data_IF_087611037204
#
_entry.id   IF_087611037204
#
_cell.length_a   1.000
_cell.length_b   1.000
_cell.length_c   1.000
_cell.angle_alpha   90.00
_cell.angle_beta   90.00
_cell.angle_gamma   90.00
#
_symmetry.space_group_name_H-M   'P 1'
#
loop_
_entity.id
_entity.type
_entity.pdbx_description
1 polymer ?
#
# COMPACT_ATOMS: atom_id res chain seq x y z
N UNK A 1 -4.31 -6.29 -13.19
CA UNK A 1 -5.96 -5.52 -13.14
C UNK A 1 -4.77 -4.21 -13.15
N UNK A 2 -5.71 -3.24 -14.52
CA UNK A 2 -5.71 -2.11 -15.09
C UNK A 2 -6.50 -0.88 -15.01
N UNK A 3 -6.26 0.26 -14.49
CA UNK A 3 -7.54 0.98 -14.45
C UNK A 3 -6.67 2.46 -15.41
N UNK A 4 -8.23 2.99 -16.44
CA UNK A 4 -7.88 4.19 -16.94
C UNK A 4 -8.78 5.07 -16.80
N UNK A 5 -8.62 6.38 -16.75
CA UNK A 5 -9.32 7.56 -17.04
C UNK A 5 -9.46 7.74 -18.51
N UNK A 6 -10.03 8.62 -19.74
CA UNK A 6 -10.09 8.77 -20.51
C UNK A 6 -8.84 8.50 -21.12
N UNK A 7 -8.29 7.00 -21.52
CA UNK A 7 -7.49 6.64 -22.00
C UNK A 7 -6.06 6.57 -21.52
N UNK A 8 -5.74 7.31 -20.49
CA UNK A 8 -4.83 7.51 -19.54
C UNK A 8 -4.59 6.39 -18.50
N UNK A 9 -3.23 5.67 -18.11
CA UNK A 9 -3.37 4.97 -17.48
C UNK A 9 -3.20 5.36 -16.41
N UNK A 10 -3.78 5.22 -15.49
CA UNK A 10 -3.91 5.74 -13.77
C UNK A 10 -3.10 4.71 -12.46
N UNK A 11 -3.50 3.64 -12.36
CA UNK A 11 -2.52 2.47 -12.39
C UNK A 11 -2.76 1.05 -12.52
N UNK A 12 -1.91 0.26 -12.26
CA UNK A 12 -2.27 -1.11 -12.79
C UNK A 12 -1.15 -2.17 -11.97
N UNK A 13 -1.83 -3.59 -11.79
CA UNK A 13 -1.10 -4.51 -10.91
C UNK A 13 0.41 -4.42 -11.55
N UNK A 14 1.37 -4.66 -10.28
CA UNK A 14 2.30 -4.65 -10.81
C UNK A 14 2.85 -6.11 -10.36
N UNK A 15 2.83 -6.85 -11.31
CA UNK A 15 3.32 -8.48 -12.19
C UNK A 15 4.53 -9.49 -11.39
N UNK A 16 5.34 -7.89 -11.91
CA UNK A 16 6.86 -8.12 -12.22
C UNK A 16 7.78 -7.46 -11.53
N UNK A 17 7.86 -7.03 -9.87
CA UNK A 17 9.03 -6.72 -9.37
C UNK A 17 9.69 -7.48 -8.66
N UNK A 18 10.51 -7.97 -9.47
CA UNK A 18 11.90 -8.93 -9.24
C UNK A 18 13.30 -8.28 -9.35
N UNK A 19 14.25 -9.11 -8.68
CA UNK A 19 15.68 -8.82 -8.85
C UNK A 19 15.97 -9.83 -10.16
N UNK A 20 17.69 -9.35 -10.21
CA UNK A 20 18.57 -9.99 -11.24
C UNK A 20 18.62 -11.62 -11.64
N UNK A 21 18.07 -12.14 -10.50
CA UNK A 21 17.81 -13.49 -9.48
C UNK A 21 16.78 -14.36 -10.11
N UNK A 22 15.71 -13.25 -10.57
CA UNK A 22 13.91 -13.81 -10.49
C UNK A 22 13.56 -13.58 -8.83
N UNK A 23 14.11 -12.94 -7.99
CA UNK A 23 13.71 -13.22 -6.61
C UNK A 23 12.77 -11.93 -6.80
N UNK A 24 11.32 -12.19 -6.34
CA UNK A 24 10.26 -11.11 -5.95
C UNK A 24 11.06 -9.99 -4.87
N UNK A 25 10.82 -8.96 -5.29
CA UNK A 25 11.21 -7.90 -3.84
C UNK A 25 9.82 -7.25 -3.01
N UNK A 26 8.91 -7.94 -3.88
CA UNK A 26 7.19 -7.50 -3.50
C UNK A 26 6.35 -8.63 -3.78
N UNK A 27 5.89 -9.51 -3.47
CA UNK A 27 4.75 -10.09 -4.12
C UNK A 27 3.70 -10.07 -4.76
N UNK A 28 3.37 -10.13 -5.91
CA UNK A 28 2.04 -9.56 -7.10
C UNK A 28 0.94 -10.23 -6.36
N UNK A 29 -0.16 -9.46 -6.36
CA UNK A 29 -1.62 -10.01 -6.05
C UNK A 29 -1.74 -11.36 -5.89
N UNK A 30 -2.04 -11.44 -4.42
CA UNK A 30 -2.72 -13.02 -4.04
C UNK A 30 -2.58 -12.89 -2.83
N UNK A 31 -2.78 -14.15 -2.21
CA UNK A 31 -2.68 -14.56 -0.41
C UNK A 31 -1.82 -15.57 0.03
N UNK A 32 -1.67 -15.71 1.24
CA UNK A 32 -0.47 -16.23 1.93
C UNK A 32 -1.34 -17.20 2.71
N UNK A 33 -1.38 -18.80 2.80
CA UNK A 33 -1.70 -19.71 3.55
C UNK A 33 -1.04 -20.13 4.14
N UNK A 34 -1.12 -20.85 5.92
CA UNK A 34 -0.73 -21.19 6.63
C UNK A 34 -0.56 -23.18 6.18
N UNK A 35 -0.02 -23.76 7.28
CA UNK A 35 -0.07 -25.14 6.97
C UNK A 35 -1.41 -26.37 6.26
N UNK A 36 -1.77 -25.31 6.97
CA UNK A 36 -3.37 -26.02 6.42
C UNK A 36 -4.12 -25.90 5.31
N UNK A 37 -3.39 -24.88 4.36
CA UNK A 37 -3.93 -24.70 2.93
C UNK A 37 -4.62 -23.36 3.44
N UNK A 38 -4.82 -22.80 4.48
CA UNK A 38 -6.07 -21.83 4.79
C UNK A 38 -5.33 -20.40 4.48
N UNK A 39 -6.12 -19.97 3.73
CA UNK A 39 -5.61 -17.89 3.81
C UNK A 39 -5.61 -17.28 5.04
N UNK A 40 -4.67 -16.67 5.50
CA UNK A 40 -4.15 -15.70 6.83
C UNK A 40 -4.11 -14.72 6.40
N UNK A 41 -3.55 -14.36 5.08
CA UNK A 41 -3.51 -12.87 4.46
C UNK A 41 -3.76 -12.45 3.33
N UNK A 42 -4.39 -11.88 2.68
CA UNK A 42 -4.33 -11.40 1.18
C UNK A 42 -3.28 -9.79 1.30
N UNK A 43 -2.85 -10.11 -0.07
CA UNK A 43 -1.92 -8.99 -0.48
C UNK A 43 -1.98 -8.43 -2.21
N UNK A 44 -2.31 -6.91 -2.28
CA UNK A 44 -2.56 -6.70 -3.56
C UNK A 44 -1.04 -5.63 -3.91
N UNK A 45 -0.85 -5.79 -4.70
CA UNK A 45 0.60 -4.70 -5.58
C UNK A 45 0.43 -4.02 -7.05
N UNK A 46 0.92 -2.76 -6.75
CA UNK A 46 0.24 -1.95 -7.56
C UNK A 46 1.49 -0.85 -8.19
N UNK A 47 1.74 -0.81 -9.63
CA UNK A 47 2.74 0.14 -9.95
C UNK A 47 3.07 1.26 -9.07
N UNK A 48 3.99 1.87 -9.34
CA UNK A 48 4.88 3.00 -8.22
C UNK A 48 5.29 3.96 -9.31
N UNK A 49 4.73 4.72 -9.91
CA UNK A 49 5.22 5.65 -11.12
C UNK A 49 6.45 6.88 -10.40
N UNK A 50 7.57 7.56 -10.95
CA UNK A 50 8.59 8.09 -10.05
C UNK A 50 8.08 9.56 -9.70
N UNK A 51 7.06 10.00 -10.08
CA UNK A 51 6.68 11.75 -9.90
C UNK A 51 5.64 11.16 -8.92
N UNK A 52 4.87 9.94 -8.66
CA UNK A 52 3.73 9.85 -7.57
C UNK A 52 4.09 9.90 -6.54
N UNK A 53 2.87 10.55 -5.53
CA UNK A 53 3.28 10.99 -4.39
C UNK A 53 1.52 10.39 -3.75
N UNK A 54 1.46 9.88 -2.04
CA UNK A 54 0.39 9.18 -2.01
C UNK A 54 -0.01 10.19 -0.50
N UNK A 55 -1.32 10.56 -0.42
CA UNK A 55 -1.78 11.14 0.70
C UNK A 55 -3.09 10.68 1.58
N UNK A 56 -3.45 10.90 2.82
CA UNK A 56 -4.45 9.98 3.23
C UNK A 56 -3.69 8.78 4.54
N UNK A 57 -4.67 8.14 4.94
CA UNK A 57 -4.93 7.01 5.85
C UNK A 57 -5.33 7.15 6.99
N UNK A 58 -6.37 8.25 7.05
CA UNK A 58 -6.71 9.45 8.19
C UNK A 58 -5.80 10.03 8.92
N UNK A 59 -6.17 9.95 9.86
CA UNK A 59 -4.83 10.89 10.94
C UNK A 59 -3.38 10.25 11.12
N UNK A 60 -2.33 10.71 10.50
CA UNK A 60 -0.72 10.46 10.59
C UNK A 60 0.12 11.63 10.85
N UNK A 61 0.98 10.77 11.85
CA UNK A 61 1.86 12.13 12.47
C UNK A 61 3.52 12.20 11.51
N UNK A 62 3.16 10.89 10.55
CA UNK A 62 4.14 11.23 9.73
C UNK A 62 4.71 12.47 8.41
N UNK A 63 5.34 12.14 7.89
CA UNK A 63 5.91 13.22 6.25
C UNK A 63 4.45 13.14 5.87
N UNK A 64 3.94 14.15 5.56
CA UNK A 64 2.74 14.68 4.45
C UNK A 64 2.70 13.61 3.36
N UNK A 65 3.59 13.42 2.29
CA UNK A 65 3.69 12.22 1.53
C UNK A 65 4.09 11.20 1.78
N UNK A 66 3.71 10.24 1.67
CA UNK A 66 3.22 8.81 2.05
C UNK A 66 4.27 7.70 1.66
N UNK A 67 4.63 8.43 0.38
CA UNK A 67 5.89 7.58 -0.86
C UNK A 67 7.55 7.47 -0.05
N UNK A 68 7.54 5.84 0.27
CA UNK A 68 8.59 5.81 0.36
C UNK A 68 8.30 5.06 1.83
N UNK A 69 7.01 5.45 2.81
CA UNK A 69 6.48 4.97 3.87
C UNK A 69 6.12 3.49 4.31
N UNK A 70 6.30 2.98 5.25
CA UNK A 70 5.70 1.76 5.50
C UNK A 70 4.13 2.26 6.89
N UNK A 71 3.36 2.33 6.29
CA UNK A 71 1.96 2.97 6.90
C UNK A 71 1.04 1.69 7.35
N UNK A 72 0.54 1.92 8.60
CA UNK A 72 -0.03 0.68 8.96
C UNK A 72 -1.51 1.58 9.67
N UNK A 73 -2.45 0.63 9.03
CA UNK A 73 -3.82 1.02 9.74
C UNK A 73 -4.50 0.17 10.87
N UNK A 74 -4.41 0.80 11.68
CA UNK A 74 -4.77 0.02 12.86
C UNK A 74 -4.52 1.02 13.98
N UNK A 75 -6.36 1.59 14.71
CA UNK A 75 -6.48 2.28 15.62
C UNK A 75 -5.92 1.79 17.11
N UNK A 76 -4.76 2.20 16.99
CA UNK A 76 -4.34 2.50 18.79
C UNK A 76 -4.36 3.82 19.57
N UNK A 77 -3.59 3.50 20.82
CA UNK A 77 -3.51 4.92 21.92
C UNK A 77 -2.45 5.03 21.35
N UNK A 78 -1.76 5.83 20.89
CA UNK A 78 -0.99 6.44 20.12
C UNK A 78 0.38 7.31 21.12
N UNK A 79 -0.04 7.19 22.66
CA UNK A 79 0.55 8.16 23.21
C UNK A 79 1.05 9.43 23.39
N UNK A 80 1.14 9.88 21.71
CA UNK A 80 2.20 10.79 21.29
C UNK A 80 1.48 11.48 19.89
N UNK A 81 2.22 12.38 19.48
CA UNK A 81 1.93 12.67 18.09
C UNK A 81 3.49 12.90 17.14
N UNK A 82 4.25 12.35 17.38
CA UNK A 82 5.44 12.06 17.05
C UNK A 82 6.43 10.61 16.52
N UNK A 83 4.93 9.52 16.51
CA UNK A 83 4.99 8.20 15.98
C UNK A 83 4.16 8.04 14.44
N UNK A 84 4.34 6.90 13.68
CA UNK A 84 3.65 6.60 12.92
C UNK A 84 2.35 6.34 13.67
N UNK A 85 2.20 5.76 14.92
CA UNK A 85 1.04 5.01 15.77
C UNK A 85 -0.15 6.33 15.87
N UNK A 86 -1.23 6.32 15.28
CA UNK A 86 -2.72 6.81 15.52
C UNK A 86 -3.59 6.89 15.58
N UNK A 87 -4.43 7.61 16.29
CA UNK A 87 -5.68 7.69 16.51
C UNK A 87 -6.86 6.82 16.16
N UNK A 88 -6.81 7.58 14.95
CA UNK A 88 -7.69 7.85 13.35
C UNK A 88 -7.45 6.91 12.40
N UNK A 89 -6.56 5.66 12.36
CA UNK A 89 -6.52 5.23 10.96
C UNK A 89 -7.54 4.81 9.93
N UNK A 90 -7.40 5.13 8.76
CA UNK A 90 -8.31 4.63 8.27
C UNK A 90 -7.65 4.22 6.58
N UNK A 91 -7.98 2.40 6.01
CA UNK A 91 -7.10 2.15 4.93
C UNK A 91 -7.56 2.73 3.62
N UNK A 92 -7.72 4.26 3.50
CA UNK A 92 -7.60 5.07 2.10
C UNK A 92 -6.72 5.67 1.94
N UNK A 93 -6.50 6.03 0.53
CA UNK A 93 -5.38 6.87 -0.13
C UNK A 93 -5.38 7.43 -0.96
N UNK A 94 -5.01 8.78 -1.64
CA UNK A 94 -5.64 9.38 -2.61
C UNK A 94 -3.83 9.54 -3.22
N UNK A 95 -3.70 9.16 -4.30
CA UNK A 95 -2.65 9.03 -5.66
C UNK A 95 -2.56 10.65 -6.10
N UNK A 96 -1.45 11.13 -6.34
CA UNK A 96 -1.34 12.67 -7.16
C UNK A 96 -1.46 12.30 -8.64
N UNK A 97 -1.78 10.90 -9.36
CA UNK A 97 -1.96 10.78 -10.62
C UNK A 97 -4.03 10.70 -10.16
N UNK A 98 -4.23 11.43 -9.75
CA UNK A 98 -5.78 11.44 -9.42
C UNK A 98 -6.72 9.96 -9.28
N UNK A 99 -6.51 9.42 -8.68
CA UNK A 99 -7.12 8.25 -8.16
C UNK A 99 -6.54 8.03 -6.88
N UNK A 100 -7.85 7.02 -6.16
CA UNK A 100 -7.90 7.25 -4.77
C UNK A 100 -8.06 5.28 -4.58
N UNK A 101 -7.87 4.90 -3.65
CA UNK A 101 -7.85 3.54 -3.00
C UNK A 101 -8.99 3.45 -1.72
N UNK A 102 -9.91 2.44 -1.58
CA UNK A 102 -10.34 2.78 -0.74
C UNK A 102 -10.22 0.62 -0.23
N UNK A 103 -9.23 0.26 0.54
CA UNK A 103 -8.86 -1.01 0.98
C UNK A 103 -10.06 -1.59 2.15
N UNK A 104 -11.13 -2.01 0.87
CA UNK A 104 -12.23 -2.12 2.16
C UNK A 104 -12.42 -3.26 3.09
N UNK A 105 -11.83 -3.05 4.13
CA UNK A 105 -11.34 -4.09 5.33
C UNK A 105 -11.68 -3.04 6.73
N UNK A 106 -12.52 -4.14 7.81
CA UNK A 106 -11.62 -3.68 9.08
C UNK A 106 -10.79 -4.26 9.98
N UNK A 107 -10.26 -4.99 9.00
CA UNK A 107 -9.23 -6.10 9.51
C UNK A 107 -7.76 -4.86 9.84
N UNK A 108 -6.63 -5.25 10.25
CA UNK A 108 -5.39 -4.64 10.63
C UNK A 108 -4.94 -4.71 8.84
N UNK A 109 -4.30 -3.39 8.47
CA UNK A 109 -3.67 -3.53 6.96
C UNK A 109 -2.71 -2.77 7.27
N UNK A 110 -1.55 -3.34 6.49
CA UNK A 110 -0.26 -2.40 6.26
C UNK A 110 -0.17 -2.03 4.69
N UNK A 111 0.55 -1.21 4.52
CA UNK A 111 0.70 -0.60 3.04
C UNK A 111 2.51 -0.14 2.96
N UNK A 112 2.87 -0.59 2.18
CA UNK A 112 4.13 -0.49 1.50
C UNK A 112 4.11 1.15 0.22
N UNK A 113 4.44 2.43 0.80
CA UNK A 113 3.80 3.15 -0.12
C UNK A 113 5.34 3.36 -1.08
N UNK A 114 6.05 2.01 -1.80
CA UNK A 114 7.40 2.24 -1.59
C UNK A 114 8.70 2.16 -1.22
N UNK A 115 8.31 1.91 -0.14
CA UNK A 115 9.68 1.76 0.76
C UNK A 115 10.48 0.47 0.97
N UNK A 116 9.74 -0.28 0.07
CA UNK A 116 10.43 -1.63 -0.35
C UNK A 116 11.22 -1.66 -1.55
N UNK A 117 10.44 -1.03 -2.27
CA UNK A 117 10.42 -1.08 -3.68
C UNK A 117 9.79 0.45 -4.20
N UNK A 118 10.93 0.94 -5.20
CA UNK A 118 10.30 1.98 -5.60
C UNK A 118 9.95 2.02 -7.08
N UNK A 119 9.34 1.20 -7.39
CA UNK A 119 8.59 0.60 -8.67
C UNK A 119 7.40 0.32 -8.41
N UNK A 120 7.04 -0.01 -7.03
CA UNK A 120 5.09 -0.24 -6.61
C UNK A 120 5.25 -0.23 -5.43
N UNK A 121 3.80 0.34 -5.23
CA UNK A 121 3.54 -0.33 -3.61
C UNK A 121 2.62 -1.14 -3.81
N UNK A 122 2.61 -2.03 -2.12
CA UNK A 122 1.84 -2.95 -1.78
C UNK A 122 1.04 -2.72 -0.53
N UNK A 123 -0.25 -2.90 -0.58
CA UNK A 123 -1.41 -3.08 0.16
C UNK A 123 -1.73 -4.86 1.53
N UNK A 124 -2.36 -4.82 2.00
CA UNK A 124 -2.42 -5.95 2.38
C UNK A 124 -2.63 -6.39 3.95
#
# INVERSE_FOLDING_TARGET
MSIYQNGKLLTKEQAFDTNVDNRWKQLPTGFRVDASGKSIASFEQFVLFSDEQFWGFGEKFTHFNKRGQRIECWQKDALSTNTEDSYKSHPYFTSSRGYSVLLNTFTRSSFDMGASSWISYQMG
#
